data_IF_452111847302
#
_entry.id   IF_452111847302
#
_cell.length_a   1.000
_cell.length_b   1.000
_cell.length_c   1.000
_cell.angle_alpha   90.00
_cell.angle_beta   90.00
_cell.angle_gamma   90.00
#
_symmetry.space_group_name_H-M   'P 1'
#
loop_
_entity.id
_entity.type
_entity.pdbx_description
1 polymer ?
#
# COMPACT_ATOMS: atom_id res chain seq x y z
N UNK A 1 34.50 -5.71 -20.94
CA UNK A 1 35.44 -5.01 -21.25
C UNK A 1 34.81 -3.77 -20.81
N UNK A 2 35.66 -3.12 -19.82
CA UNK A 2 35.39 -2.00 -19.16
C UNK A 2 36.42 -0.94 -19.91
N UNK A 3 36.87 0.65 -20.05
CA UNK A 3 37.33 0.95 -20.31
C UNK A 3 37.19 2.67 -19.54
N UNK A 4 38.22 3.41 -19.14
CA UNK A 4 37.57 4.60 -18.54
C UNK A 4 37.19 5.51 -19.57
N UNK A 5 36.77 6.54 -19.36
CA UNK A 5 36.32 7.50 -20.04
C UNK A 5 37.29 9.01 -19.75
N UNK A 6 37.18 9.73 -20.77
CA UNK A 6 38.01 11.09 -20.19
C UNK A 6 37.16 11.98 -19.30
N UNK A 7 36.25 11.45 -18.71
CA UNK A 7 35.70 12.39 -17.43
C UNK A 7 35.90 11.37 -16.00
N UNK A 8 36.76 10.50 -16.33
CA UNK A 8 37.18 9.59 -15.37
C UNK A 8 35.97 8.35 -15.11
N UNK A 9 35.03 8.33 -15.27
CA UNK A 9 33.64 7.41 -15.42
C UNK A 9 34.55 6.20 -16.29
N UNK A 10 33.46 4.72 -15.57
CA UNK A 10 33.92 3.65 -16.25
C UNK A 10 32.99 3.13 -17.50
N UNK A 11 33.15 3.20 -18.46
CA UNK A 11 32.21 3.06 -19.95
C UNK A 11 32.36 1.33 -19.97
N UNK A 12 31.21 0.75 -20.44
CA UNK A 12 31.12 -0.89 -21.16
C UNK A 12 31.24 -0.31 -22.63
N UNK A 13 32.21 -1.20 -22.93
CA UNK A 13 32.67 -0.74 -24.56
C UNK A 13 32.58 -1.98 -25.20
N UNK A 14 32.59 -3.65 -24.98
CA UNK A 14 32.13 -4.74 -25.42
C UNK A 14 31.62 -5.71 -23.99
N UNK A 15 30.67 -6.28 -24.32
CA UNK A 15 29.93 -7.36 -23.80
C UNK A 15 30.45 -8.87 -24.29
N UNK A 16 31.12 -9.41 -24.08
CA UNK A 16 31.75 -11.09 -24.78
C UNK A 16 30.81 -12.10 -25.06
N UNK A 17 29.93 -11.59 -23.63
CA UNK A 17 29.18 -12.74 -23.42
C UNK A 17 27.92 -12.69 -23.51
N UNK A 18 26.66 -11.62 -24.44
CA UNK A 18 25.91 -10.91 -24.50
C UNK A 18 24.41 -11.71 -23.81
N UNK A 19 24.44 -13.02 -24.28
CA UNK A 19 23.46 -13.60 -23.61
C UNK A 19 23.25 -14.24 -22.06
N UNK A 20 24.43 -14.72 -21.25
CA UNK A 20 24.56 -14.52 -20.06
C UNK A 20 24.37 -13.51 -19.71
N UNK A 21 25.16 -11.85 -19.89
CA UNK A 21 24.75 -11.17 -19.32
C UNK A 21 23.17 -10.52 -19.53
N UNK A 22 22.60 -10.84 -20.73
CA UNK A 22 20.97 -10.70 -20.71
C UNK A 22 20.35 -11.19 -19.71
N UNK A 23 20.61 -13.14 -19.46
CA UNK A 23 20.26 -13.49 -18.46
C UNK A 23 20.52 -13.25 -16.95
N UNK A 24 21.70 -12.90 -16.86
CA UNK A 24 22.25 -12.03 -15.42
C UNK A 24 20.97 -11.13 -14.86
N UNK A 25 20.63 -9.99 -15.95
CA UNK A 25 20.19 -8.97 -15.51
C UNK A 25 18.60 -9.35 -15.78
N UNK A 26 18.04 -10.36 -16.37
CA UNK A 26 16.73 -10.83 -16.07
C UNK A 26 16.80 -11.14 -14.58
N UNK A 27 17.44 -12.00 -14.50
CA UNK A 27 17.28 -12.88 -12.63
C UNK A 27 17.69 -11.51 -11.79
N UNK A 28 18.37 -10.73 -12.17
CA UNK A 28 18.87 -9.61 -11.14
C UNK A 28 17.56 -8.94 -10.47
N UNK A 29 17.12 -8.23 -12.28
CA UNK A 29 15.52 -7.84 -12.59
C UNK A 29 14.46 -8.63 -11.50
N UNK A 30 14.24 -9.86 -11.78
CA UNK A 30 13.17 -10.81 -10.69
C UNK A 30 13.57 -10.45 -9.52
N UNK A 31 14.60 -10.86 -9.02
CA UNK A 31 14.84 -10.32 -7.65
C UNK A 31 14.79 -9.63 -6.97
N UNK A 32 15.14 -8.46 -7.38
CA UNK A 32 14.42 -6.81 -7.19
C UNK A 32 12.56 -7.09 -6.92
N UNK A 33 12.27 -7.60 -8.10
CA UNK A 33 10.72 -7.70 -7.76
C UNK A 33 9.92 -8.56 -6.78
N UNK A 34 10.55 -9.55 -6.86
CA UNK A 34 10.62 -10.69 -5.80
C UNK A 34 10.31 -10.25 -4.28
N UNK A 35 11.66 -9.57 -4.27
CA UNK A 35 11.80 -8.51 -2.96
C UNK A 35 10.84 -7.33 -2.35
N UNK A 36 10.82 -6.76 -3.38
CA UNK A 36 9.63 -5.66 -3.11
C UNK A 36 8.16 -6.03 -3.28
N UNK A 37 7.63 -7.32 -3.72
CA UNK A 37 6.71 -7.80 -3.46
C UNK A 37 6.30 -8.41 -1.82
N UNK A 38 7.73 -9.22 -1.84
CA UNK A 38 7.72 -9.96 -0.50
C UNK A 38 7.54 -8.69 0.81
N UNK A 39 8.60 -7.75 0.89
CA UNK A 39 8.79 -6.93 1.82
C UNK A 39 7.20 -5.76 2.13
N UNK A 40 6.42 -5.49 0.81
CA UNK A 40 5.55 -4.59 0.59
C UNK A 40 4.39 -5.51 0.95
N UNK A 41 3.98 -7.07 0.86
CA UNK A 41 3.06 -7.73 0.99
C UNK A 41 3.33 -8.05 2.87
N UNK A 42 4.29 -8.54 3.18
CA UNK A 42 4.41 -8.55 4.63
C UNK A 42 4.07 -7.39 5.59
N UNK A 43 4.45 -5.96 4.70
CA UNK A 43 3.93 -4.39 5.90
C UNK A 43 2.65 -4.39 5.36
N UNK A 44 1.65 -5.07 4.54
CA UNK A 44 0.38 -4.93 4.12
C UNK A 44 -0.78 -5.83 5.11
N UNK A 45 -0.04 -6.90 4.86
CA UNK A 45 -0.12 -7.89 6.18
C UNK A 45 -0.51 -7.78 7.35
N UNK A 46 0.81 -7.23 8.17
CA UNK A 46 0.47 -6.71 9.27
C UNK A 46 -0.32 -5.63 9.34
N UNK A 47 -0.68 -4.61 8.86
CA UNK A 47 -1.64 -3.62 8.93
C UNK A 47 -2.58 -3.92 8.78
N UNK A 48 -2.88 -4.77 7.95
CA UNK A 48 -4.19 -5.38 7.45
C UNK A 48 -4.78 -6.39 8.57
N UNK A 49 -4.22 -6.97 9.56
CA UNK A 49 -4.67 -7.63 10.86
C UNK A 49 -4.60 -6.55 11.83
N UNK A 50 -3.70 -5.66 12.48
CA UNK A 50 -4.05 -4.63 13.32
C UNK A 50 -5.09 -3.57 13.04
N UNK A 51 -5.66 -3.37 11.72
CA UNK A 51 -7.01 -2.92 11.22
C UNK A 51 -8.25 -3.25 11.47
N UNK A 52 -7.78 -4.81 11.17
CA UNK A 52 -9.04 -5.68 11.35
C UNK A 52 -9.72 -5.87 12.74
N UNK A 53 -7.97 -5.94 13.95
CA UNK A 53 -8.90 -5.89 15.45
C UNK A 53 -9.40 -4.38 15.51
N UNK A 54 -9.03 -3.29 15.06
CA UNK A 54 -9.94 -2.32 15.23
C UNK A 54 -11.08 -2.23 15.28
N UNK A 55 -11.30 -2.32 14.13
CA UNK A 55 -12.82 -2.30 13.36
C UNK A 55 -13.19 -3.38 13.61
N UNK A 56 -12.71 -4.83 14.51
CA UNK A 56 -13.86 -5.51 15.30
C UNK A 56 -14.32 -4.55 16.46
N UNK A 57 -13.44 -4.00 16.95
CA UNK A 57 -14.01 -3.36 18.70
C UNK A 57 -14.58 -1.81 18.38
N UNK A 58 -14.45 -1.50 16.87
CA UNK A 58 -15.06 0.01 16.44
C UNK A 58 -16.90 -1.12 16.31
N UNK A 59 -17.14 -2.16 15.60
CA UNK A 59 -18.06 -2.86 15.07
C UNK A 59 -19.08 -2.81 16.73
N UNK A 60 -18.19 -3.36 17.69
CA UNK A 60 -18.63 -3.94 18.75
C UNK A 60 -18.95 -2.70 19.74
N UNK A 61 -18.40 -1.75 19.47
CA UNK A 61 -18.93 -0.43 20.02
C UNK A 61 -19.99 0.23 19.24
N UNK A 62 -20.25 0.15 18.37
CA UNK A 62 -21.15 0.79 17.32
C UNK A 62 -22.61 -0.22 17.68
N UNK A 63 -22.40 -1.38 17.87
CA UNK A 63 -23.87 -2.29 18.44
C UNK A 63 -23.92 -2.40 19.93
N UNK A 64 -23.27 -2.23 20.49
CA UNK A 64 -23.14 -2.22 22.10
C UNK A 64 -23.83 -0.56 22.32
N UNK A 65 -23.60 0.11 21.71
CA UNK A 65 -24.32 1.72 22.05
C UNK A 65 -24.88 2.13 20.97
N UNK A 66 -25.69 2.59 21.02
CA UNK A 66 -26.45 3.65 20.42
C UNK A 66 -25.98 4.72 20.09
N UNK A 67 -25.85 5.06 18.11
CA UNK A 67 -25.10 6.64 18.31
C UNK A 67 -25.60 7.84 18.38
N UNK A 68 -26.85 7.70 18.97
CA UNK A 68 -27.33 8.64 19.67
C UNK A 68 -26.49 9.18 20.78
N UNK A 69 -25.75 8.15 21.50
CA UNK A 69 -25.07 8.13 23.54
C UNK A 69 -23.87 8.81 22.48
N UNK A 70 -23.65 9.71 23.01
CA UNK A 70 -22.14 10.90 23.29
C UNK A 70 -20.97 9.77 23.45
N UNK A 71 -21.25 9.04 24.57
CA UNK A 71 -19.77 7.98 24.70
C UNK A 71 -19.66 7.00 23.86
N UNK A 72 -21.06 6.59 23.42
CA UNK A 72 -20.51 5.10 21.86
C UNK A 72 -19.69 6.00 21.01
N UNK A 73 -20.22 7.18 20.70
CA UNK A 73 -19.40 8.09 19.22
C UNK A 73 -17.76 8.37 20.10
N UNK A 74 -17.82 9.25 21.08
CA UNK A 74 -16.43 9.35 21.95
C UNK A 74 -15.18 8.52 21.81
N UNK A 75 -16.17 7.08 22.29
CA UNK A 75 -15.19 6.00 21.80
C UNK A 75 -15.44 5.30 20.42
N UNK A 76 -15.89 5.77 19.57
CA UNK A 76 -15.66 4.80 18.30
C UNK A 76 -14.64 6.36 17.55
N UNK A 77 -14.52 7.12 17.65
CA UNK A 77 -14.00 8.35 17.50
C UNK A 77 -12.39 7.59 17.85
N UNK A 78 -12.21 7.31 18.73
CA UNK A 78 -11.19 7.47 19.57
C UNK A 78 -10.39 5.70 18.80
N UNK A 79 -11.46 5.03 18.93
CA UNK A 79 -10.52 3.73 17.49
C UNK A 79 -10.52 4.33 16.35
N UNK A 80 -11.22 5.34 15.68
CA UNK A 80 -11.03 5.74 14.63
C UNK A 80 -9.60 6.42 14.38
N UNK A 81 -9.19 7.59 14.92
CA UNK A 81 -8.22 8.13 15.11
C UNK A 81 -6.86 7.86 16.00
N UNK A 82 -7.29 6.98 16.85
CA UNK A 82 -5.96 6.35 17.67
C UNK A 82 -5.63 4.81 16.64
N UNK A 83 -6.54 3.96 16.59
CA UNK A 83 -5.89 2.70 15.79
C UNK A 83 -5.76 2.73 14.23
N UNK A 84 -7.12 2.58 13.94
CA UNK A 84 -7.43 2.84 12.32
C UNK A 84 -6.63 3.92 11.46
N UNK A 85 -6.64 4.90 12.09
CA UNK A 85 -6.35 6.48 10.95
C UNK A 85 -4.64 6.41 11.29
N UNK A 86 -4.36 6.49 12.98
CA UNK A 86 -2.73 6.09 12.86
C UNK A 86 -1.72 4.67 12.21
N UNK A 87 -2.52 3.38 12.13
CA UNK A 87 -2.15 2.47 11.63
C UNK A 87 -2.22 2.86 9.94
N UNK A 88 -2.74 3.65 9.30
CA UNK A 88 -3.09 3.51 8.17
C UNK A 88 -1.61 4.45 7.25
N UNK A 89 -2.21 5.26 8.48
CA UNK A 89 -0.72 7.03 8.15
C UNK A 89 0.86 6.07 8.34
N UNK A 90 1.14 5.24 9.17
CA UNK A 90 2.38 3.96 9.40
C UNK A 90 2.23 3.02 8.21
N UNK A 91 1.08 2.44 8.11
CA UNK A 91 1.36 1.95 6.53
C UNK A 91 1.55 2.50 5.37
N UNK A 92 1.33 3.75 5.40
CA UNK A 92 1.45 4.97 4.13
C UNK A 92 3.42 4.72 3.92
N UNK A 93 3.94 5.58 5.86
CA UNK A 93 5.02 5.58 5.59
C UNK A 93 6.11 4.81 5.21
N UNK A 94 5.36 3.57 5.85
CA UNK A 94 6.28 2.18 5.67
C UNK A 94 6.65 1.84 4.39
N UNK A 95 5.54 1.86 3.34
CA UNK A 95 5.81 1.62 2.01
C UNK A 95 6.70 2.93 1.41
N UNK A 96 6.00 4.00 1.92
CA UNK A 96 7.04 5.10 1.27
C UNK A 96 8.81 5.07 1.39
N UNK A 97 9.05 4.27 2.70
CA UNK A 97 10.46 3.61 2.62
C UNK A 97 11.15 2.42 1.75
N UNK A 98 10.01 1.99 1.02
CA UNK A 98 10.79 0.86 0.36
C UNK A 98 11.26 1.18 -0.92
N UNK A 99 12.43 0.40 -1.11
CA UNK A 99 12.98 0.19 -2.66
C UNK A 99 12.08 -0.14 -3.56
N UNK A 100 11.44 1.32 -4.85
CA UNK A 100 10.54 0.69 -5.71
C UNK A 100 11.51 0.09 -6.98
N UNK A 101 11.69 -1.15 -7.29
CA UNK A 101 11.59 -1.41 -8.88
C UNK A 101 11.03 -0.76 -10.04
N UNK A 102 12.11 -0.23 -10.92
CA UNK A 102 11.30 0.67 -12.21
C UNK A 102 10.05 0.33 -12.21
N UNK A 103 9.73 -1.02 -12.62
CA UNK A 103 9.23 -1.72 -13.23
C UNK A 103 7.33 -1.87 -12.19
N UNK A 104 7.79 -1.84 -10.81
CA UNK A 104 6.67 -1.57 -9.64
C UNK A 104 6.28 -0.45 -9.61
N UNK A 105 6.78 1.11 -9.96
CA UNK A 105 6.17 2.14 -9.58
C UNK A 105 4.92 2.36 -9.67
N UNK A 106 4.08 1.79 -11.10
CA UNK A 106 2.72 1.70 -10.79
C UNK A 106 2.14 1.35 -9.79
N UNK A 107 2.58 0.44 -9.54
CA UNK A 107 1.84 -0.46 -8.52
C UNK A 107 2.02 0.40 -6.69
N UNK A 108 3.19 0.30 -6.65
CA UNK A 108 3.50 1.56 -5.48
C UNK A 108 2.80 2.61 -5.39
N UNK A 109 2.61 3.26 -6.21
CA UNK A 109 1.87 4.72 -6.60
C UNK A 109 0.17 4.10 -6.30
N UNK A 110 -0.18 3.21 -6.75
CA UNK A 110 -1.46 2.85 -6.51
C UNK A 110 -1.53 2.36 -4.90
N UNK A 111 -0.84 1.86 -4.27
CA UNK A 111 -0.72 1.56 -3.19
C UNK A 111 -0.76 2.41 -2.11
N UNK A 112 0.23 3.51 -2.14
CA UNK A 112 -0.15 4.82 -1.73
C UNK A 112 -1.27 5.76 -1.76
N UNK A 113 -1.91 5.23 -2.98
CA UNK A 113 -3.46 6.41 -2.84
C UNK A 113 -4.14 5.51 -2.38
N UNK A 114 -4.23 4.18 -1.98
CA UNK A 114 -5.36 3.27 -1.54
C UNK A 114 -4.97 3.95 0.56
N UNK A 115 -3.53 3.96 0.76
CA UNK A 115 -3.37 4.16 2.03
C UNK A 115 -3.89 6.09 2.25
N UNK A 116 -4.04 6.64 0.90
CA UNK A 116 -4.41 8.40 1.17
C UNK A 116 -5.66 8.52 1.20
N UNK A 117 -6.60 7.24 0.22
CA UNK A 117 -7.91 7.02 0.23
C UNK A 117 -9.19 6.70 1.91
N UNK A 118 -8.16 5.89 2.89
CA UNK A 118 -8.60 5.16 3.69
C UNK A 118 -7.92 6.10 4.98
N UNK A 119 -7.18 7.07 5.38
CA UNK A 119 -7.00 8.43 6.09
C UNK A 119 -7.82 8.90 5.62
N UNK A 120 -8.04 9.41 4.19
CA UNK A 120 -9.43 10.32 4.34
C UNK A 120 -10.50 9.90 4.63
N UNK A 121 -10.90 8.93 4.58
CA UNK A 121 -11.61 8.14 4.79
C UNK A 121 -12.29 8.12 7.02
N UNK A 122 -10.95 7.79 7.46
CA UNK A 122 -10.70 7.78 8.93
C UNK A 122 -10.97 9.19 9.27
N UNK A 123 -10.61 10.10 9.30
CA UNK A 123 -10.52 11.27 9.18
C UNK A 123 -12.18 12.38 9.10
N UNK A 124 -12.68 11.66 7.59
CA UNK A 124 -13.94 12.06 7.52
C UNK A 124 -14.77 11.16 8.79
N UNK A 125 -14.76 10.23 8.74
CA UNK A 125 -15.72 9.31 10.01
C UNK A 125 -15.05 10.01 11.27
N UNK A 126 -14.06 10.00 11.77
CA UNK A 126 -14.14 10.62 12.98
C UNK A 126 -14.59 11.89 13.37
N UNK A 127 -14.27 12.97 12.50
CA UNK A 127 -15.00 14.18 12.38
C UNK A 127 -16.34 14.42 12.02
N UNK A 128 -17.09 13.46 11.41
CA UNK A 128 -18.42 13.13 11.44
C UNK A 128 -19.25 12.61 12.81
N UNK A 129 -18.35 11.71 13.53
CA UNK A 129 -18.78 12.03 15.15
C UNK A 129 -18.99 12.65 15.88
N UNK A 130 -18.07 14.33 15.75
CA UNK A 130 -18.29 15.27 16.44
C UNK A 130 -19.66 15.89 15.34
N UNK A 131 -19.82 16.09 14.51
CA UNK A 131 -19.75 17.56 13.87
C UNK A 131 -21.31 17.02 12.94
N UNK A 132 -21.70 15.52 12.64
CA UNK A 132 -22.94 14.70 12.41
C UNK A 132 -23.60 15.36 11.39
N UNK A 133 -22.50 16.18 10.24
CA UNK A 133 -22.30 16.71 9.05
C UNK A 133 -22.74 15.64 8.03
N UNK A 134 -24.20 15.57 7.42
CA UNK A 134 -23.77 14.42 6.27
C UNK A 134 -23.24 14.57 5.44
N UNK A 135 -22.78 15.94 5.01
CA UNK A 135 -21.45 16.02 3.55
C UNK A 135 -20.28 15.40 4.20
N UNK A 136 -19.95 15.77 5.00
CA UNK A 136 -18.61 15.00 6.13
C UNK A 136 -18.54 13.33 5.72
N UNK A 137 -19.63 12.28 6.04
CA UNK A 137 -20.01 11.47 5.99
C UNK A 137 -20.01 11.03 4.76
N UNK A 138 -20.86 11.43 3.91
CA UNK A 138 -20.99 11.12 1.99
C UNK A 138 -19.32 11.13 1.70
N UNK A 139 -18.48 12.09 2.20
CA UNK A 139 -17.51 12.37 1.00
C UNK A 139 -15.79 11.29 1.87
N UNK A 140 -16.75 10.73 3.10
CA UNK A 140 -15.38 9.99 3.92
C UNK A 140 -15.90 8.21 2.98
N UNK A 141 -17.67 8.23 3.19
CA UNK A 141 -17.86 6.49 2.24
C UNK A 141 -17.03 7.04 0.93
N UNK A 142 -17.38 8.35 -0.06
CA UNK A 142 -16.59 7.95 -1.43
C UNK A 142 -15.34 7.32 -1.35
N UNK A 143 -14.25 8.22 0.07
CA UNK A 143 -13.15 7.99 -0.59
C UNK A 143 -13.09 6.45 0.05
N UNK A 144 -13.72 5.57 0.56
CA UNK A 144 -13.77 3.99 1.02
C UNK A 144 -14.03 3.14 -0.04
N UNK A 145 -15.01 3.61 -0.92
CA UNK A 145 -15.45 3.10 -2.10
C UNK A 145 -14.25 3.02 -3.27
N UNK A 146 -13.75 3.93 -3.56
CA UNK A 146 -12.41 4.38 -4.25
C UNK A 146 -11.20 3.58 -3.92
N UNK A 147 -11.29 3.43 -2.46
CA UNK A 147 -10.03 2.76 -1.90
C UNK A 147 -10.30 1.28 -2.24
N UNK A 148 -11.71 0.83 -1.90
CA UNK A 148 -12.36 -0.87 -2.24
C UNK A 148 -11.76 -1.13 -3.89
N UNK A 149 -12.62 0.15 -4.56
CA UNK A 149 -11.53 -0.48 -6.30
C UNK A 149 -10.73 -0.28 -6.14
N UNK A 150 -9.47 0.57 -5.68
CA UNK A 150 -8.36 0.04 -6.44
C UNK A 150 -7.47 -0.87 -5.37
N UNK A 151 -8.00 -1.22 -4.43
CA UNK A 151 -7.60 -2.80 -3.88
C UNK A 151 -7.58 -3.69 -4.43
N UNK A 152 -9.09 -3.59 -5.83
CA UNK A 152 -9.50 -4.95 -6.70
C UNK A 152 -8.36 -4.77 -7.36
N UNK A 153 -7.97 -3.50 -8.22
CA UNK A 153 -6.81 -3.13 -9.49
C UNK A 153 -5.43 -3.63 -8.65
N UNK A 154 -5.42 -2.78 -7.74
CA UNK A 154 -4.43 -3.78 -6.68
C UNK A 154 -4.17 -5.35 -6.73
N UNK A 155 -4.85 -5.85 -6.42
CA UNK A 155 -5.08 -7.83 -6.39
C UNK A 155 -4.35 -7.91 -7.80
N UNK A 156 -4.91 -7.60 -9.12
CA UNK A 156 -4.86 -7.86 -9.98
C UNK A 156 -3.49 -7.42 -10.56
N UNK A 157 -2.65 -6.48 -10.32
CA UNK A 157 -1.61 -5.91 -10.59
C UNK A 157 -0.49 -6.93 -10.08
N UNK A 158 -0.49 -7.18 -8.75
CA UNK A 158 0.00 -8.49 -8.15
C UNK A 158 0.15 -9.94 -8.58
N UNK A 159 -0.74 -10.33 -9.40
CA UNK A 159 -1.39 -11.38 -9.46
C UNK A 159 -0.82 -11.48 -11.14
N UNK A 160 -0.40 -10.60 -11.56
CA UNK A 160 -0.16 -10.43 -13.15
C UNK A 160 1.49 -10.11 -12.97
N UNK A 161 2.25 -9.71 -12.27
CA UNK A 161 2.95 -9.62 -11.55
C UNK A 161 4.11 -10.90 -11.20
N UNK A 162 3.02 -11.75 -10.74
CA UNK A 162 3.80 -12.90 -10.15
C UNK A 162 3.90 -13.65 -11.24
N UNK A 163 2.70 -13.65 -12.05
CA UNK A 163 2.25 -15.10 -13.13
C UNK A 163 3.69 -14.75 -14.31
N UNK A 164 3.85 -12.92 -14.61
CA UNK A 164 5.27 -13.04 -15.31
C UNK A 164 6.09 -13.46 -15.54
N UNK A 165 6.80 -14.18 -14.03
CA UNK A 165 7.94 -14.48 -13.64
C UNK A 165 7.80 -16.19 -13.67
N UNK A 166 6.62 -16.77 -13.83
CA UNK A 166 5.84 -18.24 -13.96
C UNK A 166 6.69 -18.50 -15.41
N UNK A 167 5.93 -17.69 -16.48
CA UNK A 167 6.06 -17.86 -18.02
C UNK A 167 7.65 -17.84 -18.41
N UNK A 168 8.46 -17.31 -17.83
CA UNK A 168 10.00 -17.42 -18.27
C UNK A 168 10.65 -18.82 -17.60
N UNK A 169 10.13 -19.22 -16.53
CA UNK A 169 10.86 -20.38 -16.34
C UNK A 169 10.68 -21.97 -17.12
N UNK A 170 9.37 -21.68 -17.97
CA UNK A 170 9.67 -22.95 -19.08
C UNK A 170 10.26 -22.59 -20.53
#
# INVERSE_FOLDING_TARGET
ELVPSEDGDWQVVRIQNLYEYAVFLGTARRAHVERYLQETESIIARHNHSIGLAKIRLYSTLTAGALGNQKTRDTARTIMEQDILTDWQTRREELSSVQVPRTMKSLHQLRLKICDLHISYAEGYAAWMTDKNATTIRMAEKSLRQAEVLELEETFLVQRAKQSFADETE
#
